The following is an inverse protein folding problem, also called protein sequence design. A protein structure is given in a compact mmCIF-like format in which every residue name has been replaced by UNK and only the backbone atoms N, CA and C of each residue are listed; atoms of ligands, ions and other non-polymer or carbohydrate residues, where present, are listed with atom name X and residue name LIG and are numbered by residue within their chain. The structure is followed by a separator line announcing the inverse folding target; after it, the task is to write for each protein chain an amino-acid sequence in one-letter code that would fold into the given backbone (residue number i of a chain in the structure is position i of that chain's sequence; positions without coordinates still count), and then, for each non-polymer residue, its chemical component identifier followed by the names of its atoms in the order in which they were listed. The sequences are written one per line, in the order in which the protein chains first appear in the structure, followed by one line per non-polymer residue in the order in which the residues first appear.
data_IF_390816006629
#
_entry.id   IF_390816006629
#
_cell.length_a   1.000
_cell.length_b   1.000
_cell.length_c   1.000
_cell.angle_alpha   90.00
_cell.angle_beta   90.00
_cell.angle_gamma   90.00
#
_symmetry.space_group_name_H-M   'P 1'
#
loop_
_entity.id
_entity.type
_entity.pdbx_description
1 polymer ?
#
# COMPACT_ATOMS: atom_id res chain seq x y z
N UNK A 1 -14.38 -2.31 4.53
CA UNK A 1 -12.85 -2.07 3.60
C UNK A 1 -12.34 -1.03 3.96
N UNK A 2 -13.49 0.54 3.99
CA UNK A 2 -12.93 2.01 3.90
C UNK A 2 -12.62 2.72 5.24
N UNK A 3 -12.30 1.65 6.41
CA UNK A 3 -12.18 2.29 8.03
C UNK A 3 -10.80 2.02 8.24
N UNK A 4 -9.88 1.26 7.78
CA UNK A 4 -8.81 0.82 8.24
C UNK A 4 -7.78 1.49 6.99
N UNK A 5 -7.47 0.56 5.78
CA UNK A 5 -6.32 1.07 5.21
C UNK A 5 -5.91 2.10 4.34
N UNK A 6 -7.30 2.83 3.48
CA UNK A 6 -7.48 3.99 3.03
C UNK A 6 -7.15 5.44 3.87
N UNK A 7 -7.72 4.72 5.37
CA UNK A 7 -7.78 6.05 6.62
C UNK A 7 -5.73 5.76 6.81
N UNK A 8 -5.19 4.87 7.21
CA UNK A 8 -3.92 5.00 7.28
C UNK A 8 -3.16 5.51 6.38
N UNK A 9 -3.59 4.99 4.97
CA UNK A 9 -2.47 5.72 3.52
C UNK A 9 -2.96 7.07 3.97
N UNK A 10 -3.68 7.62 4.16
CA UNK A 10 -4.29 9.31 4.10
C UNK A 10 -3.27 10.12 5.17
N UNK A 11 -3.42 9.28 6.50
CA UNK A 11 -2.81 10.00 7.75
C UNK A 11 -1.50 9.71 7.04
N UNK A 12 -1.05 8.13 7.35
CA UNK A 12 0.52 8.30 6.93
C UNK A 12 1.30 9.59 5.56
N UNK A 13 0.47 10.08 4.56
CA UNK A 13 0.82 10.38 3.55
C UNK A 13 0.47 12.31 4.21
N UNK A 14 -0.31 12.65 5.35
CA UNK A 14 -0.44 14.22 5.33
C UNK A 14 0.51 14.23 6.84
N UNK A 15 0.17 13.74 8.10
CA UNK A 15 0.89 13.60 9.37
C UNK A 15 2.05 14.06 9.33
N UNK A 16 3.25 13.37 8.78
CA UNK A 16 4.33 13.51 9.15
C UNK A 16 5.71 14.36 8.66
N UNK A 17 5.23 14.65 6.96
CA UNK A 17 5.98 15.94 6.07
C UNK A 17 5.14 15.87 5.34
N UNK A 18 4.81 17.50 5.07
CA UNK A 18 4.26 18.38 4.54
C UNK A 18 5.10 18.02 2.70
N UNK A 19 4.13 16.92 2.26
CA UNK A 19 4.51 16.10 0.64
C UNK A 19 4.39 17.69 -0.41
N UNK A 20 5.26 17.24 -1.07
CA UNK A 20 4.74 18.82 -2.22
C UNK A 20 4.95 17.99 -3.40
N UNK A 21 3.97 18.39 -4.85
CA UNK A 21 4.05 17.80 -5.70
C UNK A 21 5.78 17.77 -6.23
N UNK A 22 6.04 16.72 -7.00
CA UNK A 22 7.33 15.79 -7.20
C UNK A 22 8.25 15.57 -6.25
N UNK A 23 7.85 15.48 -4.64
CA UNK A 23 8.34 14.80 -3.90
C UNK A 23 7.90 13.38 -3.76
N UNK A 24 8.99 12.55 -3.36
CA UNK A 24 8.51 10.67 -3.09
C UNK A 24 8.13 10.69 -2.05
N UNK A 25 7.64 9.54 -1.88
CA UNK A 25 7.49 8.45 -0.74
C UNK A 25 7.46 6.91 -1.25
N UNK A 26 8.75 6.66 -0.55
CA UNK A 26 8.91 5.18 -0.28
C UNK A 26 8.20 3.94 0.81
N UNK A 27 7.79 3.39 0.38
CA UNK A 27 6.98 2.14 1.25
C UNK A 27 7.57 0.59 1.04
N UNK A 28 7.47 0.03 2.06
CA UNK A 28 7.28 -1.57 1.42
C UNK A 28 6.41 -2.37 1.64
N UNK A 29 5.87 -3.41 1.78
CA UNK A 29 4.45 -4.22 1.67
C UNK A 29 4.18 -3.76 0.09
N UNK A 30 4.54 -3.47 -0.62
CA UNK A 30 3.95 -2.52 -1.54
C UNK A 30 2.55 -3.78 -2.79
N UNK A 31 2.58 -5.08 -2.67
CA UNK A 31 1.72 -5.94 -2.67
C UNK A 31 0.29 -5.61 -1.56
N UNK A 32 0.63 -5.41 -1.04
CA UNK A 32 -0.63 -4.78 -0.05
C UNK A 32 -1.89 -3.95 -0.32
N UNK A 33 -3.28 -4.29 0.00
CA UNK A 33 -4.25 -3.72 -0.22
C UNK A 33 -3.60 -1.80 0.57
N UNK A 34 -3.29 -1.45 1.52
CA UNK A 34 -2.90 -0.52 1.88
C UNK A 34 -2.27 0.37 1.03
N UNK A 35 -0.78 -0.41 0.20
CA UNK A 35 -0.29 0.29 -0.63
C UNK A 35 -1.03 0.31 -1.70
N UNK A 36 -1.84 -0.20 -2.20
CA UNK A 36 -2.53 0.70 -2.98
C UNK A 36 -3.63 2.00 -2.84
N UNK A 37 -3.58 2.10 -1.99
CA UNK A 37 -4.28 3.47 -1.38
C UNK A 37 -2.97 4.74 -1.17
N UNK A 38 -1.82 4.08 -0.65
CA UNK A 38 -0.95 5.26 -0.81
C UNK A 38 -0.53 5.27 -2.33
N UNK A 39 -0.27 4.44 -3.10
CA UNK A 39 -0.34 4.73 -4.87
C UNK A 39 -1.26 5.76 -4.99
N UNK A 40 -2.02 5.25 -5.16
CA UNK A 40 -3.53 6.26 -5.82
C UNK A 40 -3.36 7.69 -4.85
N UNK A 41 -3.33 7.64 -3.67
CA UNK A 41 -3.58 8.99 -2.81
C UNK A 41 -2.15 10.03 -3.31
N UNK A 42 -1.35 9.41 -3.19
CA UNK A 42 0.16 10.42 -3.71
C UNK A 42 -0.54 10.71 -5.39
N UNK A 43 -0.63 9.70 -5.86
CA UNK A 43 -0.64 9.81 -7.42
C UNK A 43 -1.40 11.18 -7.57
N UNK A 44 -2.44 11.21 -6.94
CA UNK A 44 -3.50 12.34 -6.71
C UNK A 44 -3.28 13.74 -5.98
N UNK A 45 -1.78 13.75 -5.48
CA UNK A 45 -1.35 14.86 -4.82
C UNK A 45 -0.16 15.57 -5.75
N UNK A 46 0.26 14.47 -7.06
CA UNK A 46 1.23 14.67 -7.65
C UNK A 46 2.77 14.41 -6.88
N UNK A 47 2.56 13.30 -5.79
CA UNK A 47 3.94 12.70 -5.39
C UNK A 47 3.98 11.89 -5.84
N UNK A 48 5.38 11.36 -5.99
CA UNK A 48 6.19 10.26 -6.70
C UNK A 48 6.04 8.84 -5.65
N UNK A 49 5.75 7.97 -6.33
CA UNK A 49 5.63 6.63 -5.21
C UNK A 49 6.73 5.52 -5.68
N UNK A 50 7.56 5.16 -4.83
CA UNK A 50 8.30 3.72 -5.07
C UNK A 50 7.70 2.93 -3.66
N UNK A 51 7.30 1.59 -4.17
CA UNK A 51 7.23 0.11 -3.60
C UNK A 51 8.25 -0.72 -3.59
N UNK A 52 8.44 -1.13 -2.24
CA UNK A 52 9.21 -2.41 -2.35
C UNK A 52 8.74 -3.75 -2.40
N UNK A 53 8.99 -4.82 -2.98
CA UNK A 53 8.62 -5.68 -3.12
C UNK A 53 9.22 -7.02 -3.12
N UNK A 54 8.47 -7.88 -1.70
CA UNK A 54 9.65 -9.12 -1.95
C UNK A 54 10.23 -9.88 -2.67
N UNK A 55 9.68 -10.04 -4.13
CA UNK A 55 9.78 -11.15 -5.14
C UNK A 55 9.79 -10.32 -6.56
N UNK A 56 10.58 -10.21 -7.47
CA UNK A 56 10.47 -9.95 -8.47
C UNK A 56 8.84 -9.69 -9.67
N UNK A 57 8.93 -11.28 -9.14
CA UNK A 57 7.16 -11.58 -9.90
C UNK A 57 5.97 -10.25 -9.86
N UNK A 58 6.27 -9.47 -8.33
CA UNK A 58 5.17 -8.80 -7.84
C UNK A 58 5.17 -7.44 -8.51
N UNK A 59 6.54 -7.10 -9.57
CA UNK A 59 7.18 -6.07 -9.65
C UNK A 59 5.44 -5.42 -11.07
N UNK A 60 5.20 -5.92 -12.00
CA UNK A 60 4.42 -5.60 -12.43
C UNK A 60 3.02 -5.62 -12.16
N UNK A 61 2.72 -6.58 -11.25
CA UNK A 61 1.51 -6.41 -10.66
C UNK A 61 1.28 -4.72 -9.75
N UNK A 62 2.49 -4.46 -9.39
CA UNK A 62 2.45 -3.51 -8.50
C UNK A 62 2.44 -2.30 -8.86
N UNK A 63 3.32 -2.34 -10.30
CA UNK A 63 2.93 -1.01 -11.36
C UNK A 63 1.65 -0.93 -12.03
N UNK A 64 0.87 -2.15 -12.16
CA UNK A 64 -0.59 -2.15 -12.59
C UNK A 64 -1.63 -1.52 -11.36
N UNK A 65 -0.77 -1.77 -10.12
CA UNK A 65 -1.66 -1.00 -9.24
C UNK A 65 -1.65 0.24 -8.75
N UNK A 66 -0.41 1.19 -9.76
CA UNK A 66 -0.58 2.64 -9.81
C UNK A 66 0.95 3.07 -8.78
N UNK A 67 1.64 2.06 -8.71
CA UNK A 67 2.78 2.42 -7.66
C UNK A 67 3.66 2.56 -9.03
N UNK A 68 4.51 3.90 -9.06
CA UNK A 68 5.16 4.45 -10.09
C UNK A 68 6.56 3.74 -10.47
N UNK A 69 7.51 3.54 -9.42
CA UNK A 69 8.40 2.63 -9.38
C UNK A 69 8.15 1.70 -8.41
N UNK A 70 8.96 0.52 -8.74
CA UNK A 70 8.78 -0.74 -7.89
C UNK A 70 10.47 -1.42 -7.69
N UNK A 71 10.70 -1.35 -7.10
CA UNK A 71 12.12 -1.89 -6.40
C UNK A 71 11.73 -3.41 -5.68
N UNK A 72 12.67 -4.44 -6.16
CA UNK A 72 12.72 -5.63 -5.18
C UNK A 72 13.46 -6.16 -4.48
N UNK A 73 13.14 -6.52 -3.56
CA UNK A 73 14.10 -6.67 -2.15
C UNK A 73 15.45 -7.74 -2.24
N UNK A 74 15.48 -8.10 -3.50
CA UNK A 74 16.81 -9.12 -3.86
C UNK A 74 17.70 -7.82 -5.01
N UNK A 75 17.36 -6.68 -5.19
CA UNK A 75 18.01 -5.59 -6.31
C UNK A 75 18.91 -4.89 -4.87
N UNK A 76 20.43 -4.87 -5.72
CA UNK A 76 21.77 -4.00 -4.91
C UNK A 76 21.18 -2.85 -4.90
N UNK A 77 21.62 -2.29 -3.83
CA UNK A 77 20.69 -0.70 -2.92
C UNK A 77 21.76 0.51 -3.87
N UNK A 78 23.32 0.39 -4.23
CA UNK A 78 23.94 1.26 -4.88
C UNK A 78 22.89 1.50 -6.29
N UNK A 79 22.42 0.37 -7.13
CA UNK A 79 21.79 0.15 -8.17
C UNK A 79 20.42 1.02 -8.11
N UNK A 80 19.89 0.65 -7.39
CA UNK A 80 18.71 1.52 -6.79
C UNK A 80 18.24 2.88 -6.69
N UNK A 81 19.60 2.89 -5.92
CA UNK A 81 20.05 4.41 -5.77
C UNK A 81 20.36 5.38 -6.76
N UNK A 82 21.09 4.83 -7.72
CA UNK A 82 21.48 5.27 -8.84
C UNK A 82 20.00 6.09 -9.83
N UNK A 83 19.29 4.57 -9.90
CA UNK A 83 17.71 4.71 -10.44
C UNK A 83 17.08 5.70 -10.13
N UNK A 84 17.12 6.01 -9.09
CA UNK A 84 16.22 6.77 -7.92
C UNK A 84 17.18 8.26 -7.93
N UNK A 85 18.11 8.65 -8.53
CA UNK A 85 18.70 9.76 -8.76
C UNK A 85 18.03 11.05 -9.03
N UNK A 86 17.60 11.89 -8.48
CA UNK A 86 16.99 13.12 -8.29
C UNK A 86 15.56 13.22 -7.72
N UNK A 87 15.07 12.21 -7.46
CA UNK A 87 14.10 12.07 -6.55
C UNK A 87 13.77 13.04 -4.89
N UNK A 88 13.05 13.46 -4.65
CA UNK A 88 13.26 13.33 -3.71
C UNK A 88 12.26 12.92 -2.54
N UNK A 89 12.96 11.75 -2.03
CA UNK A 89 12.29 10.91 -1.04
C UNK A 89 12.66 11.49 0.40
N UNK A 90 11.09 12.50 0.73
CA UNK A 90 11.06 12.24 1.77
C UNK A 90 10.47 11.95 3.19
N UNK A 91 9.63 10.80 2.05
CA UNK A 91 8.81 9.90 3.56
C UNK A 91 9.23 8.39 3.25
N UNK A 92 9.30 7.47 3.91
CA UNK A 92 9.41 6.07 4.14
C UNK A 92 8.50 5.39 4.70
N UNK A 93 7.80 4.54 4.38
CA UNK A 93 6.56 4.22 4.79
C UNK A 93 6.99 2.73 5.15
N UNK A 94 7.03 1.99 6.54
CA UNK A 94 7.11 0.62 7.35
C UNK A 94 6.40 0.14 7.98
N UNK A 95 6.10 -1.01 6.97
CA UNK A 95 5.42 -2.25 8.10
C UNK A 95 5.89 -3.28 8.10
N UNK A 96 7.08 -3.46 7.82
CA UNK A 96 7.79 -4.93 7.83
C UNK A 96 8.58 -5.65 8.95
N UNK A 97 9.29 -4.16 9.29
CA UNK A 97 10.71 -4.32 9.62
C UNK A 97 11.99 -5.12 9.58
N UNK A 98 12.58 -5.46 10.25
CA UNK A 98 14.07 -6.23 9.72
C UNK A 98 14.51 -5.42 8.90
N UNK A 99 15.42 -6.12 8.18
CA UNK A 99 16.22 -5.66 6.82
C UNK A 99 15.37 -4.77 6.05
N UNK A 100 14.09 -4.90 5.72
CA UNK A 100 13.53 -4.01 4.20
C UNK A 100 13.23 -2.96 5.84
N UNK A 101 13.62 -2.20 6.64
CA UNK A 101 13.43 -1.16 7.09
C UNK A 101 14.36 -0.32 6.51
N UNK A 102 15.93 -0.74 7.16
CA UNK A 102 17.22 -0.52 6.67
C UNK A 102 17.41 -0.01 5.14
N UNK A 103 16.67 -0.95 4.58
CA UNK A 103 16.47 -0.44 2.78
C UNK A 103 15.53 0.70 2.13
N UNK A 104 14.66 1.13 3.07
CA UNK A 104 13.96 2.10 3.53
C UNK A 104 14.54 3.54 3.68
N UNK A 105 15.60 3.22 4.49
CA UNK A 105 16.32 4.72 4.98
C UNK A 105 17.48 4.98 3.83
N UNK A 106 17.81 3.78 3.23
CA UNK A 106 18.89 4.21 1.97
C UNK A 106 18.26 4.83 0.55
N UNK A 107 17.25 5.43 0.92
CA UNK A 107 16.25 5.58 0.03
C UNK A 107 15.91 7.33 0.27
N UNK A 108 15.67 7.56 1.72
CA UNK A 108 15.20 8.84 1.49
C UNK A 108 16.47 10.03 1.41
N UNK A 109 15.78 11.43 1.21
CA UNK A 109 17.00 12.62 1.09
C UNK A 109 17.38 12.72 2.79
N UNK A 110 18.69 13.28 2.74
CA UNK A 110 18.99 14.06 3.73
C UNK A 110 18.11 14.86 4.46
N UNK A 111 17.60 14.64 5.80
CA UNK A 111 16.29 15.13 6.47
C UNK A 111 14.90 14.82 6.49
N UNK A 112 15.22 13.20 5.79
CA UNK A 112 14.03 12.21 5.25
C UNK A 112 13.36 11.85 6.93
N UNK A 113 12.50 11.07 6.60
CA UNK A 113 11.55 11.02 7.69
C UNK A 113 11.27 9.20 7.26
N UNK A 114 11.53 8.64 8.41
CA UNK A 114 10.93 6.81 8.31
C UNK A 114 9.94 7.04 9.12
N UNK A 115 8.52 6.23 8.74
CA UNK A 115 7.48 6.33 9.71
C UNK A 115 6.87 4.90 9.78
N UNK A 116 7.08 3.69 11.03
CA UNK A 116 6.73 2.59 11.18
C UNK A 116 5.60 2.46 11.63
N UNK A 117 4.15 1.69 10.85
CA UNK A 117 3.18 1.34 11.15
C UNK A 117 2.62 -0.18 11.55
N UNK A 118 3.97 -0.87 11.27
CA UNK A 118 3.38 -2.42 11.70
C UNK A 118 4.70 -3.00 11.96
N UNK A 119 4.94 -4.34 12.22
CA UNK A 119 5.61 -5.06 12.41
C UNK A 119 6.09 -6.60 11.91
N UNK A 120 5.07 -6.72 11.01
CA UNK A 120 5.02 -7.54 10.02
C UNK A 120 5.72 -9.15 10.14
N UNK A 121 6.93 -8.77 9.98
CA UNK A 121 8.13 -9.80 9.95
C UNK A 121 8.39 -10.05 11.54
N UNK A 122 8.09 -9.38 12.60
CA UNK A 122 8.36 -9.85 13.82
C UNK A 122 9.59 -9.43 14.05
N UNK A 123 10.39 -9.03 13.38
CA UNK A 123 12.05 -8.62 13.97
C UNK A 123 12.42 -7.12 14.15
N UNK A 124 12.79 -6.83 14.80
CA UNK A 124 13.17 -5.53 15.12
C UNK A 124 13.89 -4.78 13.62
N UNK A 125 13.64 -3.81 13.77
CA UNK A 125 13.99 -2.82 12.47
C UNK A 125 15.71 -2.81 12.42
N UNK A 126 16.41 -2.94 11.49
CA UNK A 126 17.52 -3.10 11.54
C UNK A 126 18.24 -0.82 10.63
N UNK A 127 18.28 -0.65 11.37
CA UNK A 127 18.08 0.74 11.38
C UNK A 127 19.71 0.82 11.27
N UNK A 128 20.71 1.43 9.77
CA UNK A 128 22.30 1.65 9.70
C UNK A 128 22.18 3.08 10.17
N UNK A 129 23.05 3.04 11.53
CA UNK A 129 23.19 3.87 12.16
C UNK A 129 23.95 5.28 11.95
N UNK A 130 25.21 4.72 10.84
CA UNK A 130 25.50 5.79 9.80
C UNK A 130 24.33 6.15 9.10
N UNK A 131 23.20 6.14 8.30
CA UNK A 131 22.61 6.50 7.85
C UNK A 131 21.64 7.81 8.58
N UNK A 132 21.74 7.07 9.74
CA UNK A 132 20.63 8.36 10.73
C UNK A 132 21.06 9.78 10.85
N UNK A 133 22.86 9.43 11.08
CA UNK A 133 23.77 10.51 11.50
C UNK A 133 23.95 11.23 10.28
N UNK A 134 24.36 10.57 9.17
CA UNK A 134 25.19 11.41 8.13
C UNK A 134 23.49 12.12 7.21
N UNK A 135 22.55 11.30 7.17
CA UNK A 135 21.41 11.98 6.70
C UNK A 135 20.63 13.13 7.40
N UNK A 136 20.66 12.91 8.49
CA UNK A 136 20.15 13.61 9.57
C UNK A 136 18.53 13.30 9.76
N UNK A 137 18.33 11.74 9.38
CA UNK A 137 17.15 10.95 9.32
C UNK A 137 16.14 10.88 10.55
N UNK A 138 15.19 11.23 10.65
CA UNK A 138 13.92 11.02 11.77
C UNK A 138 13.30 9.94 11.50
N UNK A 139 13.06 8.95 12.64
CA UNK A 139 12.37 7.52 12.99
C UNK A 139 11.31 7.87 14.03
N UNK A 140 9.74 7.88 13.32
CA UNK A 140 8.49 8.10 14.15
C UNK A 140 7.66 6.70 14.12
N UNK A 141 6.96 6.60 14.96
CA UNK A 141 5.89 5.61 14.77
C UNK A 141 4.30 6.06 14.64
N UNK A 142 3.52 4.99 14.10
CA UNK A 142 2.19 5.49 13.31
C UNK A 142 1.25 4.75 14.14
N UNK A 143 0.40 5.10 14.88
CA UNK A 143 -0.60 4.35 15.31
C UNK A 143 -2.20 4.83 15.89
N UNK A 144 -3.08 4.22 14.86
CA UNK A 144 -4.35 4.86 14.63
C UNK A 144 -5.44 5.35 16.24
N UNK A 145 -5.09 4.56 17.26
CA UNK A 145 -5.30 4.75 18.53
C UNK A 145 -4.74 5.98 19.63
N UNK A 146 -4.06 6.52 18.74
CA UNK A 146 -2.62 7.79 19.76
C UNK A 146 -4.19 9.00 19.66
N UNK A 147 -4.36 9.59 21.12
CA UNK A 147 -4.95 10.53 21.28
C UNK A 147 -4.95 11.73 20.28
N UNK A 148 -4.07 11.77 19.15
CA UNK A 148 -4.05 12.91 18.24
C UNK A 148 -4.31 12.20 16.98
N UNK A 149 -4.65 11.09 16.85
CA UNK A 149 -5.11 10.65 15.37
C UNK A 149 -6.50 10.27 15.53
N UNK A 150 -6.86 9.79 16.55
CA UNK A 150 -8.21 9.95 16.66
C UNK A 150 -9.55 10.71 16.46
N UNK A 151 -9.42 12.12 16.33
CA UNK A 151 -9.93 13.19 15.98
C UNK A 151 -9.76 13.32 14.49
N UNK A 152 -8.48 12.78 13.61
CA UNK A 152 -8.44 12.85 12.36
C UNK A 152 -9.84 12.00 11.81
N UNK A 153 -9.68 10.84 12.08
CA UNK A 153 -9.94 9.59 11.31
C UNK A 153 -11.49 9.56 10.94
N UNK A 154 -12.25 10.32 11.85
CA UNK A 154 -13.98 10.69 10.81
C UNK A 154 -13.45 11.82 9.84
N UNK A 155 -13.11 12.77 9.73
CA UNK A 155 -13.21 13.57 8.50
C UNK A 155 -12.43 13.40 7.30
N UNK A 156 -10.75 12.59 7.55
CA UNK A 156 -10.41 11.62 6.56
C UNK A 156 -11.62 10.99 6.12
N UNK A 157 -12.09 9.89 6.85
CA UNK A 157 -12.98 9.07 6.01
C UNK A 157 -13.66 9.54 5.18
N UNK A 158 -14.45 10.53 5.67
CA UNK A 158 -15.73 11.40 4.87
C UNK A 158 -14.95 12.10 3.11
N UNK A 159 -13.98 12.65 3.74
CA UNK A 159 -13.00 12.53 1.82
C UNK A 159 -12.85 11.38 1.68
N UNK A 160 -12.40 10.99 1.71
CA UNK A 160 -12.41 9.58 1.20
C UNK A 160 -13.25 8.71 0.69
N UNK A 161 -14.21 8.74 0.78
CA UNK A 161 -16.00 8.09 0.72
C UNK A 161 -16.27 8.77 -0.42
N UNK A 162 -15.81 10.21 -0.76
CA UNK A 162 -16.00 10.84 -2.04
C UNK A 162 -15.09 10.47 -3.39
N UNK A 163 -13.98 9.33 -3.09
CA UNK A 163 -13.50 9.48 -3.72
C UNK A 163 -13.52 7.91 -4.40
N UNK A 164 -14.98 7.25 -3.92
CA UNK A 164 -15.43 6.16 -3.99
C UNK A 164 -16.44 5.87 -5.43
N UNK A 165 -16.13 5.16 -6.51
CA UNK A 165 -16.88 5.96 -7.75
C UNK A 165 -16.48 5.60 -9.23
N UNK A 166 -17.24 5.49 -10.02
CA UNK A 166 -16.37 5.35 -11.42
C UNK A 166 -15.26 5.88 -11.78
N UNK A 167 -13.97 5.57 -11.66
CA UNK A 167 -13.00 6.14 -12.06
C UNK A 167 -12.19 6.45 -10.66
N UNK A 168 -13.15 6.14 -9.75
CA UNK A 168 -12.23 6.05 -8.00
C UNK A 168 -11.09 4.71 -7.65
N UNK A 169 -10.69 4.93 -6.66
CA UNK A 169 -9.53 3.74 -6.27
C UNK A 169 -10.70 2.56 -5.94
N UNK A 170 -10.29 1.93 -6.87
CA UNK A 170 -10.92 0.54 -6.85
C UNK A 170 -9.47 -0.28 -5.86
N UNK A 171 -10.32 -1.46 -4.89
CA UNK A 171 -9.44 -2.68 -4.23
C UNK A 171 -9.47 -3.63 -5.14
N UNK A 172 -9.03 -4.75 -5.36
CA UNK A 172 -9.30 -5.59 -6.16
C UNK A 172 -10.13 -6.44 -5.44
N UNK A 173 -11.00 -7.30 -5.54
CA UNK A 173 -11.28 -8.43 -4.66
C UNK A 173 -10.58 -9.63 -4.91
N UNK A 174 -9.93 -10.39 -4.86
CA UNK A 174 -9.61 -11.76 -5.58
C UNK A 174 -10.61 -12.77 -5.05
N UNK A 175 -11.04 -13.33 -3.92
CA UNK A 175 -12.63 -13.94 -4.01
C UNK A 175 -13.02 -13.93 -2.93
N UNK A 176 -14.30 -14.36 -2.92
CA UNK A 176 -15.62 -14.42 -1.76
C UNK A 176 -16.23 -15.79 -1.54
N UNK A 177 -15.70 -15.99 -0.33
CA UNK A 177 -16.40 -17.66 0.20
C UNK A 177 -17.35 -16.61 1.17
N UNK A 178 -18.72 -18.27 1.21
CA UNK A 178 -19.38 -18.05 2.52
C UNK A 178 -18.75 -18.36 3.80
N UNK A 179 -19.19 -18.05 4.94
CA UNK A 179 -19.04 -17.80 6.16
C UNK A 179 -18.60 -19.22 6.44
N UNK A 180 -19.43 -20.50 6.03
CA UNK A 180 -18.93 -21.63 6.63
C UNK A 180 -17.43 -22.58 5.75
N UNK A 181 -17.22 -21.93 4.98
CA UNK A 181 -15.69 -21.79 3.84
C UNK A 181 -14.64 -20.84 4.57
N UNK A 182 -14.74 -20.85 5.96
CA UNK A 182 -13.82 -19.85 6.41
C UNK A 182 -12.43 -20.19 6.82
N UNK A 183 -12.23 -21.52 6.65
CA UNK A 183 -11.04 -22.32 6.42
C UNK A 183 -10.17 -21.85 5.41
N UNK A 184 -10.75 -22.22 4.24
CA UNK A 184 -10.00 -22.20 2.84
C UNK A 184 -10.32 -20.74 2.51
N UNK A 185 -11.20 -19.66 2.98
CA UNK A 185 -11.04 -18.44 2.66
C UNK A 185 -9.66 -17.91 3.73
N UNK A 186 -9.63 -18.43 5.00
CA UNK A 186 -7.88 -18.12 5.54
C UNK A 186 -6.67 -19.04 4.71
N UNK A 187 -6.97 -19.91 4.43
CA UNK A 187 -6.10 -20.39 3.46
C UNK A 187 -5.75 -19.77 2.07
N UNK A 188 -6.51 -19.17 1.47
CA UNK A 188 -6.46 -18.46 0.05
C UNK A 188 -5.75 -17.20 0.26
N UNK A 189 -6.06 -16.12 1.65
CA UNK A 189 -5.60 -14.93 2.11
C UNK A 189 -4.33 -15.21 2.10
N UNK A 190 -3.80 -16.23 3.25
CA UNK A 190 -2.34 -16.33 3.37
C UNK A 190 -1.48 -16.62 1.98
N UNK A 191 -1.80 -16.96 0.69
CA UNK A 191 -1.34 -17.20 -0.33
C UNK A 191 -1.19 -15.53 -1.44
N UNK A 192 -2.21 -14.89 -0.14
CA UNK A 192 -1.85 -13.42 -1.13
C UNK A 192 -3.58 -12.88 -1.47
N UNK A 193 -4.33 -11.21 -1.78
CA UNK A 193 -5.06 -11.39 -2.05
C UNK A 193 -6.06 -10.56 -1.18
N UNK A 194 -7.16 -10.04 -1.55
CA UNK A 194 -8.13 -9.27 -0.49
C UNK A 194 -8.89 -10.48 -0.52
N UNK A 195 -9.50 -11.27 0.56
CA UNK A 195 -10.52 -12.17 0.64
C UNK A 195 -11.60 -11.60 1.36
N UNK A 196 -12.96 -11.70 0.84
CA UNK A 196 -14.14 -11.34 1.68
C UNK A 196 -15.14 -12.95 1.95
N UNK A 197 -15.58 -12.51 3.25
CA UNK A 197 -16.56 -13.67 3.74
C UNK A 197 -18.14 -13.26 3.67
N UNK A 198 -19.16 -13.81 3.31
CA UNK A 198 -20.02 -13.41 2.79
C UNK A 198 -21.20 -13.82 3.92
N UNK A 199 -21.91 -13.17 4.72
CA UNK A 199 -22.69 -13.62 5.89
C UNK A 199 -24.13 -14.51 5.12
N UNK A 200 -24.25 -13.68 3.83
CA UNK A 200 -25.52 -14.24 3.41
C UNK A 200 -25.19 -16.09 3.32
N UNK A 201 -25.84 -16.60 3.42
CA UNK A 201 -26.58 -18.43 3.20
C UNK A 201 -26.61 -18.08 1.68
N UNK A 202 -25.59 -19.01 0.95
CA UNK A 202 -26.72 -18.84 -0.78
C UNK A 202 -27.84 -19.54 0.00
N UNK A 203 -28.81 -19.06 -0.83
CA UNK A 203 -30.17 -19.65 -1.23
C UNK A 203 -29.86 -20.88 -2.56
N UNK A 204 -29.76 -21.87 -2.70
CA UNK A 204 -29.71 -22.70 -3.31
C UNK A 204 -30.75 -22.67 -4.67
N UNK A 205 -30.48 -21.74 -5.27
CA UNK A 205 -31.25 -21.58 -6.48
C UNK A 205 -30.33 -20.65 -7.69
N UNK A 206 -30.01 -20.94 -9.11
CA UNK A 206 -29.44 -20.89 -10.37
C UNK A 206 -28.53 -20.51 -10.46
N UNK A 207 -27.67 -21.38 -11.11
CA UNK A 207 -26.55 -20.71 -11.76
C UNK A 207 -27.18 -19.41 -12.73
N UNK A 208 -26.39 -18.36 -12.92
CA UNK A 208 -26.31 -17.44 -13.65
C UNK A 208 -25.80 -17.95 -14.89
N UNK A 209 -26.49 -17.96 -16.11
CA UNK A 209 -26.26 -18.04 -17.15
C UNK A 209 -25.39 -17.00 -17.99
N UNK A 210 -24.52 -17.71 -18.57
CA UNK A 210 -23.51 -16.48 -19.80
C UNK A 210 -24.52 -15.72 -20.49
N UNK A 211 -24.31 -14.68 -20.94
CA UNK A 211 -25.23 -13.76 -21.69
C UNK A 211 -24.37 -14.21 -23.24
N UNK A 212 -25.03 -15.18 -23.90
CA UNK A 212 -24.67 -15.41 -25.01
C UNK A 212 -25.12 -14.25 -26.22
N UNK A 213 -23.84 -13.89 -27.03
CA UNK A 213 -23.41 -12.86 -27.77
C UNK A 213 -24.22 -13.71 -29.24
N UNK A 214 -25.32 -12.89 -29.28
CA UNK A 214 -25.99 -13.14 -31.02
C UNK A 214 -25.36 -12.18 -31.38
N UNK A 215 -24.29 -12.42 -32.28
CA UNK A 215 -24.35 -11.77 -33.50
C UNK A 215 -25.57 -12.07 -34.88
N UNK A 216 -26.14 -10.69 -34.73
CA UNK A 216 -27.10 -10.96 -36.11
C UNK A 216 -26.99 -9.81 -36.98
N UNK A 217 -26.60 -10.34 -37.96
CA UNK A 217 -26.15 -9.45 -39.61
C UNK A 217 -27.14 -9.41 -39.99
N UNK A 218 -27.28 -8.15 -41.26
CA UNK A 218 -27.55 -8.06 -42.39
C UNK A 218 -29.10 -8.05 -42.48
N UNK A 219 -29.43 -6.85 -42.51
CA UNK A 219 -30.46 -6.44 -44.21
C UNK A 219 -30.29 -4.76 -44.28
#
# INVERSE_FOLDING_TARGET
MMAINPVTAALLLEQYVDLQPGDAVAYNAATSGLAQWLAALAGKRGVRTIGLVRRRDDVERVKQGGCEIVVADDEEIGTVQARLQGLNVRLALDVIGGASAGRLLHLLRPKGKLVTYGVVSGKPMELPGSLVIWKQLSVEGFYEGHPHILPKIAPVLRELVKMIGPGGVRQPITATYPIDQVKEAVAHAVKGGKILLSLSKRTSSGAPGLPTSTCGGAS
#
